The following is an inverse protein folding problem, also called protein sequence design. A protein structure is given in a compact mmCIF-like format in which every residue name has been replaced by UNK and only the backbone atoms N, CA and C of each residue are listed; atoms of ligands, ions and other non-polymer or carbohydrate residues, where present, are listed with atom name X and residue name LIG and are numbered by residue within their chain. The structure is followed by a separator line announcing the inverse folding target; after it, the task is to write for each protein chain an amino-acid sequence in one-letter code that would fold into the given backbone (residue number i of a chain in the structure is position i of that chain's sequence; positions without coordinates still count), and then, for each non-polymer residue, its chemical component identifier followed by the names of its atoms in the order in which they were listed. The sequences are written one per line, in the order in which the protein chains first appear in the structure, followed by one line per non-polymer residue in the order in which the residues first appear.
data_IF_487842524933
#
_entry.id   IF_487842524933
#
_cell.length_a   1.000
_cell.length_b   1.000
_cell.length_c   1.000
_cell.angle_alpha   90.00
_cell.angle_beta   90.00
_cell.angle_gamma   90.00
#
_symmetry.space_group_name_H-M   'P 1'
#
loop_
_entity.id
_entity.type
_entity.pdbx_description
1 polymer ?
#
# COMPACT_ATOMS: atom_id res chain seq x y z
N UNK A 1 -4.64 -16.54 -2.47
CA UNK A 1 -4.24 -16.48 -1.18
C UNK A 1 -4.01 -15.82 -0.77
N UNK A 2 -2.36 -15.25 -1.20
CA UNK A 2 -1.70 -14.21 -0.89
C UNK A 2 -1.83 -12.52 -0.89
N UNK A 3 -2.71 -12.34 -1.44
CA UNK A 3 -3.80 -11.16 -1.81
C UNK A 3 -4.15 -10.03 -0.54
N UNK A 4 -4.69 -11.09 0.40
CA UNK A 4 -4.70 -10.15 1.90
C UNK A 4 -3.57 -10.12 3.00
N UNK A 5 -2.84 -10.85 2.54
CA UNK A 5 -1.49 -10.91 3.50
C UNK A 5 -0.60 -9.55 2.76
N UNK A 6 -0.59 -8.85 1.33
CA UNK A 6 -0.65 -8.37 0.65
C UNK A 6 -1.09 -6.81 1.03
N UNK A 7 -2.20 -6.98 1.02
CA UNK A 7 -3.48 -5.57 1.36
C UNK A 7 -3.03 -5.34 3.18
N UNK A 8 -2.50 -6.06 3.82
CA UNK A 8 -2.67 -5.56 5.23
C UNK A 8 -1.15 -5.29 5.44
N UNK A 9 0.14 -5.46 4.70
CA UNK A 9 0.98 -5.08 4.55
C UNK A 9 1.06 -3.38 4.33
N UNK A 10 0.15 -3.56 2.67
CA UNK A 10 -0.02 -1.83 2.00
C UNK A 10 -0.53 -0.89 3.43
N UNK A 11 -1.61 -1.71 4.15
CA UNK A 11 -2.24 -0.50 4.91
C UNK A 11 -1.48 -0.66 6.38
N UNK A 12 -0.44 -1.30 6.80
CA UNK A 12 0.61 -1.00 7.59
C UNK A 12 1.19 -0.31 7.36
N UNK A 13 1.85 0.16 5.70
CA UNK A 13 2.90 0.85 5.54
C UNK A 13 2.16 2.12 5.01
N UNK A 14 0.56 2.27 4.97
CA UNK A 14 0.09 3.68 4.94
C UNK A 14 -0.30 4.34 6.26
N UNK A 15 -0.03 3.68 7.25
CA UNK A 15 -0.59 3.82 8.33
C UNK A 15 -0.57 5.20 8.98
N UNK A 16 0.68 5.83 8.69
CA UNK A 16 0.92 7.71 9.16
C UNK A 16 1.03 8.33 8.50
N UNK A 17 0.25 7.44 7.09
CA UNK A 17 -0.20 8.74 5.91
C UNK A 17 1.08 9.14 4.95
N UNK A 18 2.42 8.29 5.04
CA UNK A 18 3.48 8.52 4.33
C UNK A 18 3.91 8.02 4.15
N UNK A 19 3.93 7.14 2.51
CA UNK A 19 5.25 5.89 2.19
C UNK A 19 6.51 6.68 1.81
N UNK A 20 7.40 6.23 2.99
CA UNK A 20 8.66 6.47 2.25
C UNK A 20 9.62 5.18 1.61
N UNK A 21 10.66 5.51 0.87
CA UNK A 21 11.17 4.42 0.41
C UNK A 21 11.48 3.26 0.65
N UNK A 22 12.04 2.98 2.30
CA UNK A 22 12.22 1.79 2.99
C UNK A 22 10.84 0.76 2.85
N UNK A 23 9.88 1.77 2.99
CA UNK A 23 8.54 1.18 2.96
C UNK A 23 8.25 1.00 1.64
N UNK A 24 8.31 1.25 0.42
CA UNK A 24 8.18 0.79 -0.33
C UNK A 24 9.15 -0.26 -1.15
N UNK A 25 10.52 -0.35 -1.16
CA UNK A 25 11.31 -1.50 -1.12
C UNK A 25 10.81 -2.40 -0.47
N UNK A 26 10.41 -2.72 1.17
CA UNK A 26 9.45 -4.00 1.17
C UNK A 26 8.47 -3.83 0.96
N UNK A 27 7.72 -3.00 0.25
CA UNK A 27 6.61 -3.97 -0.47
C UNK A 27 6.58 -4.66 -1.45
N UNK A 28 7.70 -3.79 -2.19
CA UNK A 28 7.90 -4.78 -3.20
C UNK A 28 8.73 -6.06 -3.20
N UNK A 29 9.47 -6.31 -2.34
CA UNK A 29 10.30 -7.62 -1.88
C UNK A 29 8.97 -8.44 -1.62
N UNK A 30 7.84 -8.44 -0.62
CA UNK A 30 6.75 -8.69 -0.24
C UNK A 30 6.31 -9.10 -1.58
N UNK A 31 5.64 -8.13 -2.02
CA UNK A 31 4.95 -8.77 -3.73
C UNK A 31 5.56 -9.61 -4.51
N UNK A 32 6.67 -9.55 -4.87
CA UNK A 32 7.77 -10.37 -5.31
C UNK A 32 7.47 -11.45 -4.66
N UNK A 33 8.27 -11.90 -3.38
CA UNK A 33 7.83 -13.40 -2.47
C UNK A 33 6.50 -13.98 -2.54
N UNK A 34 5.34 -12.98 -2.99
CA UNK A 34 4.53 -13.27 -2.52
C UNK A 34 3.59 -13.96 -4.04
N UNK A 35 4.25 -13.26 -4.82
CA UNK A 35 4.16 -13.85 -6.76
C UNK A 35 2.57 -13.42 -7.01
N UNK A 36 2.55 -12.05 -6.23
CA UNK A 36 1.19 -11.31 -6.39
C UNK A 36 1.50 -10.41 -8.04
N UNK A 37 0.53 -10.61 -8.83
CA UNK A 37 0.61 -10.07 -10.59
C UNK A 37 -0.04 -8.59 -10.12
N UNK A 38 0.83 -8.08 -11.29
CA UNK A 38 1.06 -6.67 -10.70
C UNK A 38 -0.68 -5.66 -10.92
N UNK A 39 -1.20 -5.78 -11.69
CA UNK A 39 -3.04 -5.66 -11.70
C UNK A 39 -3.54 -5.85 -10.21
N UNK A 40 -3.72 -6.65 -9.70
CA UNK A 40 -3.87 -7.22 -8.55
C UNK A 40 -3.44 -6.56 -7.44
N UNK A 41 -2.07 -6.14 -7.66
CA UNK A 41 -1.13 -5.55 -6.09
C UNK A 41 -1.34 -3.68 -6.91
N UNK A 42 -1.46 -3.42 -7.94
CA UNK A 42 -2.55 -2.17 -8.28
C UNK A 42 -3.41 -1.86 -7.51
N UNK A 43 -4.64 -2.81 -7.49
CA UNK A 43 -5.91 -2.96 -7.39
C UNK A 43 -5.96 -2.65 -5.61
N UNK A 44 -5.23 -3.28 -5.18
CA UNK A 44 -4.68 -3.26 -3.72
C UNK A 44 -4.01 -2.12 -2.86
N UNK A 45 -3.16 -1.77 -3.64
CA UNK A 45 -2.42 -0.12 -3.58
C UNK A 45 -3.37 1.07 -3.56
N UNK A 46 -3.94 0.58 -4.33
CA UNK A 46 -4.71 1.81 -4.67
C UNK A 46 -6.21 1.85 -3.19
N UNK A 47 -6.33 1.03 -3.05
CA UNK A 47 -7.83 0.28 -2.07
C UNK A 47 -7.18 0.88 -0.94
N UNK A 48 -5.76 0.37 -0.34
CA UNK A 48 -5.13 1.10 0.91
C UNK A 48 -4.99 2.44 0.91
N UNK A 49 -4.41 3.32 -0.24
CA UNK A 49 -4.43 4.68 -0.06
C UNK A 49 -5.17 5.59 -0.15
N UNK A 50 -6.70 4.72 -0.49
CA UNK A 50 -8.27 5.63 -0.57
C UNK A 50 -8.11 5.23 1.03
N UNK A 51 -8.49 4.35 2.02
CA UNK A 51 -8.17 4.22 3.42
C UNK A 51 -7.60 5.40 4.14
N UNK A 52 -6.49 5.66 3.64
CA UNK A 52 -5.43 6.47 4.42
C UNK A 52 -5.75 8.01 3.66
N UNK A 53 -6.39 8.22 2.66
CA UNK A 53 -6.56 9.52 2.22
C UNK A 53 -7.08 10.11 2.68
N UNK A 54 -6.19 11.39 3.79
CA UNK A 54 -7.17 12.45 4.33
C UNK A 54 -7.50 13.86 3.79
N UNK A 55 -8.80 14.21 3.81
CA UNK A 55 -8.59 15.41 2.88
C UNK A 55 -8.14 16.73 3.88
N UNK A 56 -6.65 17.18 3.15
CA UNK A 56 -6.03 18.56 3.28
C UNK A 56 -6.87 19.29 3.84
N UNK A 57 -6.63 19.71 4.42
CA UNK A 57 -7.89 21.18 4.98
C UNK A 57 -7.39 22.23 3.79
N UNK A 58 -7.84 22.84 3.13
CA UNK A 58 -7.78 23.74 2.29
C UNK A 58 -6.51 25.03 2.84
N UNK A 59 -5.60 24.96 2.26
CA UNK A 59 -4.54 25.95 2.93
C UNK A 59 -4.82 27.39 1.81
N UNK A 60 -5.51 28.25 3.28
CA UNK A 60 -6.10 29.88 2.26
C UNK A 60 -4.92 30.42 2.65
#
# INVERSE_FOLDING_TARGET
LWETAYALACDVAAADGTLHTPELRLLEEIRYELDIDRLHAAAIERGARARHMTLQPNKA
#
